data_IF_538798058008
#
_entry.id   IF_538798058008
#
_cell.length_a   1.000
_cell.length_b   1.000
_cell.length_c   1.000
_cell.angle_alpha   90.00
_cell.angle_beta   90.00
_cell.angle_gamma   90.00
#
_symmetry.space_group_name_H-M   'P 1'
#
loop_
_entity.id
_entity.type
_entity.pdbx_description
1 polymer ?
#
# COMPACT_ATOMS: atom_id res chain seq x y z
N UNK A 1 49.20 -47.98 6.78
CA UNK A 1 49.58 -47.21 5.70
C UNK A 1 48.02 -46.65 4.64
N UNK A 2 47.36 -45.61 5.40
CA UNK A 2 46.12 -45.58 4.28
C UNK A 2 46.16 -44.71 3.55
N UNK A 3 45.81 -44.70 2.67
CA UNK A 3 45.85 -43.38 1.32
C UNK A 3 45.45 -42.39 1.18
N UNK A 4 45.14 -41.59 0.66
CA UNK A 4 44.93 -40.37 1.02
C UNK A 4 43.93 -39.98 -0.18
N UNK A 5 42.59 -39.97 0.12
CA UNK A 5 41.67 -40.09 -0.96
C UNK A 5 41.49 -38.30 -0.87
N UNK A 6 41.45 -37.48 -2.52
CA UNK A 6 41.87 -36.52 -3.06
C UNK A 6 40.13 -36.09 -3.49
N UNK A 7 39.49 -35.37 -3.40
CA UNK A 7 38.25 -35.24 -3.58
C UNK A 7 38.25 -34.03 -4.83
N UNK A 8 38.00 -34.69 -5.69
CA UNK A 8 37.93 -33.19 -6.68
C UNK A 8 36.82 -32.87 -6.86
N UNK A 9 36.34 -31.32 -6.68
CA UNK A 9 35.35 -30.98 -6.99
C UNK A 9 35.23 -29.90 -8.69
N UNK A 10 34.07 -30.80 -9.40
CA UNK A 10 33.71 -29.97 -10.33
C UNK A 10 32.99 -29.22 -10.50
N UNK A 11 33.19 -28.07 -10.14
CA UNK A 11 32.08 -27.52 -10.68
C UNK A 11 31.65 -27.04 -12.64
N UNK A 12 30.37 -27.79 -12.51
CA UNK A 12 30.26 -27.32 -14.04
C UNK A 12 29.58 -26.27 -14.19
N UNK A 13 29.58 -25.39 -15.60
CA UNK A 13 29.12 -24.56 -15.87
C UNK A 13 27.82 -23.89 -15.58
N UNK A 14 26.89 -25.48 -15.87
CA UNK A 14 25.25 -25.40 -15.72
C UNK A 14 24.74 -25.04 -14.52
N UNK A 15 25.86 -25.84 -13.16
CA UNK A 15 25.61 -25.39 -12.02
C UNK A 15 25.53 -24.01 -11.55
N UNK A 16 26.35 -23.04 -12.15
CA UNK A 16 26.88 -21.73 -11.90
C UNK A 16 25.50 -21.20 -12.59
N UNK A 17 25.28 -21.59 -13.42
CA UNK A 17 24.16 -20.81 -14.33
C UNK A 17 22.74 -20.78 -13.82
N UNK A 18 22.51 -22.12 -13.38
CA UNK A 18 21.62 -22.48 -12.42
C UNK A 18 21.08 -21.86 -11.57
N UNK A 19 22.26 -22.06 -10.19
CA UNK A 19 22.74 -20.77 -8.95
C UNK A 19 22.59 -19.34 -9.12
N UNK A 20 22.58 -18.78 -10.54
CA UNK A 20 22.58 -17.53 -10.89
C UNK A 20 21.34 -17.55 -11.36
N UNK A 21 20.62 -18.01 -11.73
CA UNK A 21 19.13 -18.12 -12.55
C UNK A 21 18.54 -17.78 -11.21
N UNK A 22 18.66 -18.89 -10.39
CA UNK A 22 17.91 -19.41 -9.02
C UNK A 22 18.24 -17.90 -7.97
N UNK A 23 19.14 -17.33 -8.15
CA UNK A 23 19.51 -16.42 -7.18
C UNK A 23 18.75 -14.81 -8.02
N UNK A 24 18.34 -14.56 -9.04
CA UNK A 24 17.91 -13.92 -9.63
C UNK A 24 16.42 -13.85 -9.78
N UNK A 25 15.52 -15.22 -9.52
CA UNK A 25 14.52 -15.64 -9.20
C UNK A 25 13.88 -15.39 -8.36
N UNK A 26 14.81 -15.12 -7.08
CA UNK A 26 14.87 -15.11 -5.52
C UNK A 26 14.14 -13.24 -5.21
N UNK A 27 15.42 -12.67 -6.26
CA UNK A 27 15.20 -11.13 -6.64
C UNK A 27 14.12 -10.59 -6.59
N UNK A 28 13.67 -11.13 -8.03
CA UNK A 28 12.40 -11.04 -8.33
C UNK A 28 11.27 -11.36 -7.65
N UNK A 29 11.19 -12.05 -7.05
CA UNK A 29 10.25 -12.75 -5.92
C UNK A 29 9.91 -11.79 -4.38
N UNK A 30 11.31 -11.28 -4.15
CA UNK A 30 11.11 -10.07 -3.16
C UNK A 30 10.77 -8.52 -3.60
N UNK A 31 10.38 -8.38 -4.90
CA UNK A 31 10.20 -7.25 -5.86
C UNK A 31 8.87 -7.33 -6.18
N UNK A 32 8.26 -8.12 -6.05
CA UNK A 32 6.57 -8.04 -6.49
C UNK A 32 5.45 -7.47 -5.36
N UNK A 33 5.80 -6.06 -5.40
CA UNK A 33 4.35 -5.11 -5.10
C UNK A 33 2.97 -5.95 -5.30
N UNK A 34 2.38 -5.97 -4.49
CA UNK A 34 0.90 -6.15 -4.90
C UNK A 34 0.26 -5.01 -5.53
N UNK A 35 -0.29 -5.18 -6.68
CA UNK A 35 -1.11 -4.14 -7.37
C UNK A 35 -2.68 -4.50 -6.70
N UNK A 36 -2.72 -2.82 -5.89
CA UNK A 36 -4.24 -3.27 -5.80
C UNK A 36 -5.71 -2.01 -6.32
N UNK A 37 -4.83 -1.23 -7.11
CA UNK A 37 -5.77 -0.29 -8.18
C UNK A 37 -7.39 -0.90 -8.52
N UNK A 38 -8.06 0.01 -8.49
CA UNK A 38 -9.08 -0.45 -9.11
C UNK A 38 -9.77 -1.36 -7.60
N UNK A 39 -9.32 -2.04 -6.91
CA UNK A 39 -10.54 -2.69 -5.82
C UNK A 39 -10.61 -1.87 -5.24
N UNK A 40 -12.73 -2.31 -5.03
CA UNK A 40 -13.72 -1.50 -4.84
C UNK A 40 -13.42 -1.98 -3.28
N UNK A 41 -14.00 -0.82 -2.24
CA UNK A 41 -13.62 -1.30 -0.76
C UNK A 41 -14.97 -0.66 -0.01
N UNK A 42 -15.21 -1.53 1.14
CA UNK A 42 -16.60 -1.42 1.95
C UNK A 42 -16.02 -0.37 2.91
N UNK A 43 -17.01 0.90 2.64
CA UNK A 43 -16.98 1.97 3.70
C UNK A 43 -17.89 1.64 5.20
N UNK A 44 -16.72 1.59 6.24
CA UNK A 44 -17.35 2.34 7.19
C UNK A 44 -17.54 3.28 7.95
N UNK A 45 -18.40 4.04 8.22
CA UNK A 45 -18.51 5.64 9.22
C UNK A 45 -18.01 5.07 10.72
N UNK A 46 -17.61 6.12 11.51
CA UNK A 46 -17.37 6.05 12.89
C UNK A 46 -18.50 6.66 13.90
N UNK A 47 -19.60 5.67 14.09
CA UNK A 47 -20.63 6.71 15.24
C UNK A 47 -19.85 5.79 16.40
N UNK A 48 -20.13 6.81 17.78
CA UNK A 48 -21.25 7.90 17.96
C UNK A 48 -20.85 9.14 17.13
N UNK A 49 -20.84 10.76 17.33
CA UNK A 49 -20.29 11.67 17.67
C UNK A 49 -20.39 12.26 15.89
N UNK A 50 -21.27 13.23 15.66
CA UNK A 50 -21.08 14.03 14.77
C UNK A 50 -19.71 15.20 15.10
N UNK A 51 -19.41 15.34 13.96
CA UNK A 51 -18.16 17.11 13.40
C UNK A 51 -17.13 16.11 13.34
N UNK A 52 -17.03 15.05 12.04
CA UNK A 52 -16.03 14.78 11.05
C UNK A 52 -15.96 16.21 10.59
N UNK A 53 -14.04 15.62 9.68
CA UNK A 53 -13.41 16.71 9.14
C UNK A 53 -14.14 17.85 8.13
N UNK A 54 -14.03 18.93 8.19
CA UNK A 54 -14.76 19.79 6.76
C UNK A 54 -14.52 19.16 5.92
N UNK A 55 -15.52 18.69 4.44
CA UNK A 55 -15.41 17.71 3.12
C UNK A 55 -14.79 18.69 2.66
N UNK A 56 -14.75 20.08 2.24
CA UNK A 56 -13.87 21.01 1.94
C UNK A 56 -12.47 20.76 1.77
N UNK A 57 -11.59 20.80 3.21
CA UNK A 57 -10.26 20.39 3.54
C UNK A 57 -9.73 18.86 2.94
N UNK A 58 -10.79 17.95 2.85
CA UNK A 58 -10.56 16.53 2.30
C UNK A 58 -10.53 16.52 0.99
N UNK A 59 -11.60 17.59 0.20
CA UNK A 59 -11.63 17.56 -1.27
C UNK A 59 -10.23 18.30 -2.00
N UNK A 60 -9.61 18.92 -0.79
CA UNK A 60 -8.16 19.62 -1.27
C UNK A 60 -7.10 18.84 -1.41
N UNK A 61 -7.20 17.84 -0.67
CA UNK A 61 -6.40 16.67 -0.26
C UNK A 61 -7.03 15.66 -1.87
N UNK A 62 -8.12 15.65 -1.89
CA UNK A 62 -8.23 14.65 -3.31
C UNK A 62 -7.96 15.01 -4.55
N UNK A 63 -8.00 16.79 -4.60
CA UNK A 63 -7.30 17.44 -5.81
C UNK A 63 -6.03 16.96 -6.02
N UNK A 64 -5.42 17.45 -4.88
CA UNK A 64 -3.66 17.31 -5.14
C UNK A 64 -3.49 16.04 -5.15
N UNK A 65 -3.87 15.04 -4.72
CA UNK A 65 -3.94 13.60 -5.35
C UNK A 65 -4.10 13.36 -7.38
N UNK A 66 -4.95 13.71 -7.40
CA UNK A 66 -5.50 13.72 -9.01
C UNK A 66 -4.28 15.15 -9.69
N UNK A 67 -3.79 15.86 -9.05
CA UNK A 67 -3.00 16.82 -10.03
C UNK A 67 -1.68 15.68 -9.87
N UNK A 68 -1.45 15.26 -8.43
CA UNK A 68 0.22 14.13 -8.91
C UNK A 68 -0.18 12.85 -9.30
N UNK A 69 -1.62 12.41 -9.23
CA UNK A 69 -1.36 11.61 -10.71
C UNK A 69 -1.45 11.90 -12.33
N UNK A 70 -1.44 13.04 -12.47
CA UNK A 70 -1.13 13.64 -13.62
C UNK A 70 0.25 14.44 -14.07
N UNK A 71 1.41 14.58 -13.02
CA UNK A 71 2.32 14.90 -12.95
C UNK A 71 3.70 14.14 -12.84
N UNK A 72 3.21 12.84 -11.61
CA UNK A 72 4.24 11.87 -11.02
C UNK A 72 3.73 10.85 -11.15
N UNK A 73 2.80 10.95 -11.87
CA UNK A 73 2.08 8.77 -12.17
C UNK A 73 0.95 8.40 -10.92
N UNK A 74 -0.04 7.89 -11.41
CA UNK A 74 -1.39 6.85 -10.66
C UNK A 74 -0.61 6.62 -9.87
N UNK A 75 0.40 5.47 -9.77
CA UNK A 75 0.74 4.81 -8.92
C UNK A 75 1.44 4.76 -7.58
N UNK A 76 1.45 4.91 -6.85
CA UNK A 76 1.74 4.96 -5.59
C UNK A 76 2.62 3.32 -4.22
N UNK A 77 3.84 3.46 -3.74
CA UNK A 77 3.68 2.54 -3.21
C UNK A 77 4.21 2.55 -1.85
N UNK A 78 3.26 1.47 -1.34
CA UNK A 78 2.43 1.27 0.31
C UNK A 78 3.63 0.25 0.84
N UNK A 79 4.88 0.37 1.38
CA UNK A 79 5.97 -0.55 1.92
C UNK A 79 4.86 -1.63 3.22
N UNK A 80 5.80 -2.74 3.00
CA UNK A 80 5.06 -3.55 4.36
C UNK A 80 5.13 -3.28 5.28
N UNK A 81 4.82 -3.68 6.41
CA UNK A 81 4.94 -3.46 7.93
C UNK A 81 6.30 -4.06 8.42
N UNK A 82 6.89 -5.25 7.55
CA UNK A 82 7.80 -6.29 7.89
C UNK A 82 9.02 -5.89 7.47
N UNK A 83 9.25 -4.64 6.56
CA UNK A 83 10.14 -3.24 6.42
C UNK A 83 10.47 -2.92 7.80
N UNK A 84 11.42 -2.92 8.07
CA UNK A 84 11.75 -2.16 9.84
C UNK A 84 12.77 -0.56 9.70
N UNK A 85 12.54 -0.08 8.27
CA UNK A 85 13.17 1.48 7.88
C UNK A 85 11.85 1.85 7.27
N UNK A 86 11.06 1.24 6.81
CA UNK A 86 9.66 1.87 6.08
C UNK A 86 8.69 2.25 6.66
N UNK A 87 8.05 3.40 6.06
CA UNK A 87 6.49 3.42 6.89
C UNK A 87 5.37 2.25 5.82
N UNK A 88 4.42 1.64 6.64
CA UNK A 88 3.07 0.54 6.32
C UNK A 88 2.12 1.78 5.74
N UNK A 89 2.35 3.43 6.32
CA UNK A 89 1.23 4.33 5.78
C UNK A 89 1.53 5.21 5.53
N UNK A 90 0.63 5.69 4.21
CA UNK A 90 0.92 7.31 3.22
C UNK A 90 -0.19 7.77 4.35
N UNK A 91 0.09 9.36 4.75
CA UNK A 91 -1.02 10.52 5.38
C UNK A 91 -0.75 11.46 4.61
N UNK A 92 -1.63 11.86 4.47
CA UNK A 92 -2.06 13.54 4.08
C UNK A 92 -2.66 14.39 5.09
N UNK A 93 -2.31 16.03 5.39
CA UNK A 93 -3.65 15.92 6.26
C UNK A 93 -3.07 17.69 5.47
N UNK A 94 -4.63 18.67 5.74
CA UNK A 94 -4.63 19.43 5.30
C UNK A 94 -5.78 20.14 6.40
N UNK A 95 -5.60 21.35 6.67
CA UNK A 95 -6.30 21.97 7.93
C UNK A 95 -7.22 20.93 8.91
N UNK A 96 -8.20 20.86 9.08
CA UNK A 96 -9.35 19.73 9.62
C UNK A 96 -9.33 18.09 9.08
N UNK A 97 -9.03 18.03 7.97
CA UNK A 97 -9.05 16.71 7.40
C UNK A 97 -7.42 16.05 7.16
N UNK A 98 -7.66 14.91 7.96
CA UNK A 98 -6.61 14.03 7.60
C UNK A 98 -6.66 12.85 6.79
N UNK A 99 -6.22 12.50 5.94
CA UNK A 99 -6.54 11.27 4.83
C UNK A 99 -5.25 9.94 4.97
N UNK A 100 -5.52 8.72 4.93
CA UNK A 100 -4.23 7.60 5.11
C UNK A 100 -4.89 6.49 4.46
N UNK A 101 -3.58 6.07 3.88
CA UNK A 101 -3.50 4.70 3.29
C UNK A 101 -2.65 3.93 3.83
N UNK A 102 -3.52 2.75 4.90
CA UNK A 102 -2.42 1.75 5.97
C UNK A 102 -1.89 0.39 4.94
N UNK A 103 -0.72 0.01 4.81
CA UNK A 103 -0.55 -1.30 4.39
C UNK A 103 -0.68 -2.62 5.44
N UNK A 104 -1.42 -3.68 5.63
CA UNK A 104 -1.77 -4.32 7.07
C UNK A 104 -0.91 -5.73 6.10
N UNK A 105 -0.58 -5.86 5.18
CA UNK A 105 0.08 -7.23 4.87
C UNK A 105 2.06 -7.63 4.88
N UNK A 106 2.17 -8.27 4.83
CA UNK A 106 3.61 -8.74 4.81
C UNK A 106 4.25 -8.58 3.14
N UNK A 107 3.65 -7.73 2.32
CA UNK A 107 4.12 -7.28 1.10
C UNK A 107 3.59 -5.64 0.63
N UNK A 108 4.66 -5.14 0.05
CA UNK A 108 4.36 -4.02 -0.97
C UNK A 108 3.12 -4.04 -1.76
N UNK A 109 2.27 -2.94 -1.29
CA UNK A 109 1.18 -2.72 -2.10
C UNK A 109 1.43 -1.54 -2.84
N UNK A 110 0.96 -1.62 -4.60
CA UNK A 110 1.12 -0.43 -5.07
C UNK A 110 -0.47 -0.01 -5.14
N UNK A 111 -1.12 0.99 -4.82
CA UNK A 111 -2.22 1.62 -5.33
C UNK A 111 -2.14 3.38 -6.00
N UNK A 112 -3.24 3.68 -6.84
CA UNK A 112 -4.19 4.27 -7.29
C UNK A 112 -4.08 5.60 -6.65
N UNK A 113 -3.58 6.58 -7.01
CA UNK A 113 -3.74 8.34 -5.98
C UNK A 113 -5.30 8.78 -6.67
N UNK A 114 -5.97 8.42 -7.80
CA UNK A 114 -7.19 8.34 -8.27
C UNK A 114 -7.68 7.79 -7.30
N UNK A 115 -8.00 6.76 -7.25
CA UNK A 115 -8.75 5.83 -6.30
C UNK A 115 -8.38 6.76 -5.01
N UNK A 116 -7.63 6.73 -3.97
CA UNK A 116 -7.36 7.68 -2.98
C UNK A 116 -7.69 8.74 -2.68
N UNK A 117 -7.85 9.33 -3.86
CA UNK A 117 -8.71 10.52 -4.31
C UNK A 117 -9.83 10.60 -3.97
N UNK A 118 -10.65 9.59 -4.82
CA UNK A 118 -12.01 8.86 -4.68
C UNK A 118 -12.49 8.58 -3.57
N UNK A 119 -11.59 7.76 -3.09
CA UNK A 119 -12.41 7.00 -1.51
C UNK A 119 -12.54 8.54 -0.59
N UNK A 120 -11.32 9.08 -0.59
CA UNK A 120 -11.37 10.46 0.31
C UNK A 120 -12.62 11.56 0.01
N UNK A 121 -12.50 11.82 -1.01
CA UNK A 121 -14.11 12.77 -1.57
C UNK A 121 -15.59 11.51 -1.21
N UNK A 122 -15.83 10.72 -1.01
CA UNK A 122 -16.66 10.11 -0.82
C UNK A 122 -16.95 9.92 0.57
N UNK A 123 -15.68 9.69 1.13
CA UNK A 123 -16.31 9.00 3.20
C UNK A 123 -16.36 10.74 3.57
N UNK A 124 -15.46 11.62 3.18
CA UNK A 124 -15.60 12.78 3.92
C UNK A 124 -17.37 13.61 3.82
N UNK A 125 -17.85 13.49 2.69
CA UNK A 125 -19.12 14.04 3.32
C UNK A 125 -20.35 13.00 3.37
N UNK A 126 -20.15 11.42 3.77
CA UNK A 126 -21.01 10.58 3.90
C UNK A 126 -20.77 9.81 5.04
N UNK A 127 -19.64 10.65 5.57
CA UNK A 127 -19.49 9.79 7.43
C UNK A 127 -19.28 10.94 8.03
N UNK A 128 -20.64 12.11 8.23
CA UNK A 128 -20.65 13.25 8.70
C UNK A 128 -21.56 13.00 9.98
N UNK A 129 -22.12 14.39 10.26
CA UNK A 129 -23.33 15.04 11.56
C UNK A 129 -24.09 13.42 10.69
N UNK A 130 -24.89 13.85 9.61
CA UNK A 130 -25.90 13.44 8.58
C UNK A 130 -25.95 11.84 9.01
N UNK A 131 -24.74 11.21 9.87
CA UNK A 131 -24.32 9.95 9.78
C UNK A 131 -24.27 9.89 11.38
N UNK A 132 -24.46 10.41 11.97
CA UNK A 132 -23.98 10.60 13.75
C UNK A 132 -22.28 9.74 13.38
N UNK A 133 -21.86 10.87 12.63
CA UNK A 133 -20.54 10.08 12.48
C UNK A 133 -19.32 10.92 12.17
N UNK A 134 -17.89 10.81 12.75
CA UNK A 134 -16.54 11.67 12.89
C UNK A 134 -16.03 11.47 12.28
N UNK A 135 -16.29 11.00 10.50
CA UNK A 135 -15.23 10.06 9.86
C UNK A 135 -15.57 8.96 9.54
N UNK A 136 -14.70 8.37 8.74
CA UNK A 136 -14.66 6.79 8.51
C UNK A 136 -13.74 6.28 8.01
N UNK A 137 -13.58 4.81 7.45
CA UNK A 137 -12.96 4.19 6.53
C UNK A 137 -13.20 3.43 5.04
N UNK A 138 -12.48 3.04 4.51
CA UNK A 138 -13.20 1.84 3.27
C UNK A 138 -11.75 0.98 3.33
N UNK A 139 -12.40 -0.49 4.03
CA UNK A 139 -11.50 -1.58 3.98
C UNK A 139 -11.93 -2.51 3.08
N UNK A 140 -10.94 -2.87 2.52
CA UNK A 140 -10.16 -3.61 1.54
C UNK A 140 -11.56 -5.32 1.52
N UNK A 141 -12.32 -5.64 0.97
CA UNK A 141 -12.62 -7.25 1.05
C UNK A 141 -11.49 -8.29 1.78
N UNK A 142 -10.32 -7.81 1.56
CA UNK A 142 -9.74 -9.29 2.58
C UNK A 142 -8.62 -8.86 3.38
N UNK A 143 -9.32 -7.09 3.79
CA UNK A 143 -8.70 -6.43 4.73
C UNK A 143 -7.00 -6.04 4.55
N UNK A 144 -6.98 -6.32 3.37
CA UNK A 144 -5.58 -6.12 3.43
C UNK A 144 -4.87 -4.53 3.70
N UNK A 145 -5.89 -3.89 3.66
CA UNK A 145 -5.69 -2.19 2.71
C UNK A 145 -6.54 -2.26 3.75
N UNK A 146 -6.65 -0.36 4.26
CA UNK A 146 -7.61 0.66 4.52
C UNK A 146 -7.41 1.75 3.92
N UNK A 147 -8.49 2.84 3.61
CA UNK A 147 -8.39 4.14 3.24
C UNK A 147 -8.92 4.68 4.26
N UNK A 148 -8.17 6.07 5.61
CA UNK A 148 -9.16 6.62 6.58
C UNK A 148 -9.19 8.15 6.28
#
# INVERSE_FOLDING_TARGET
MFPPITRTLTLECDALNASKAAEKGALLQARQSLNVCGVACDTHCFPPSGGGPDPNDCHTIAEALRSDSQTIGDVFTVPTFLDPGANDTLALSFASCTAFFRNQVDVDLDYCRTDFASVVDVIAPNCQDGQNAHGGLCIAPDSFWFVQ
#
